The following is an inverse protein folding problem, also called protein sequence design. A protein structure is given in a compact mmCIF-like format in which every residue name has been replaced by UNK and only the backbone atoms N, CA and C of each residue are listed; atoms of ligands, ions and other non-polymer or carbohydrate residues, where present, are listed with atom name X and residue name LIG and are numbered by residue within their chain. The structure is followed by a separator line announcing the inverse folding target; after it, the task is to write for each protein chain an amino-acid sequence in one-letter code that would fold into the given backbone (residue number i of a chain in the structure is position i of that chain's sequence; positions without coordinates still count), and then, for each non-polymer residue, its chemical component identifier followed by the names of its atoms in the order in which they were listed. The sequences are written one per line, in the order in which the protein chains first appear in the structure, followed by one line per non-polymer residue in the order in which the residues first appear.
data_IF_159870271704
#
_entry.id   IF_159870271704
#
_cell.length_a   1.000
_cell.length_b   1.000
_cell.length_c   1.000
_cell.angle_alpha   90.00
_cell.angle_beta   90.00
_cell.angle_gamma   90.00
#
_symmetry.space_group_name_H-M   'P 1'
#
loop_
_entity.id
_entity.type
_entity.pdbx_description
1 polymer ?
#
# COMPACT_ATOMS: atom_id res chain seq x y z
N UNK A 1 18.20 -0.91 2.67
CA UNK A 1 16.25 -1.36 3.02
C UNK A 1 16.32 -2.47 3.13
N UNK A 2 16.47 -3.42 1.85
CA UNK A 2 16.55 -5.18 1.98
C UNK A 2 17.11 -5.06 3.45
N UNK A 3 17.81 -4.88 4.18
CA UNK A 3 17.91 -5.03 5.65
C UNK A 3 17.14 -4.72 6.59
N UNK A 4 16.35 -3.59 5.93
CA UNK A 4 15.30 -2.87 7.45
C UNK A 4 14.09 -3.60 7.12
N UNK A 5 13.87 -4.22 6.03
CA UNK A 5 13.10 -4.42 5.37
C UNK A 5 12.67 -6.21 5.70
N UNK A 6 13.98 -6.51 5.80
CA UNK A 6 14.16 -8.26 6.57
C UNK A 6 13.44 -8.19 8.25
N UNK A 7 14.44 -7.22 8.09
CA UNK A 7 13.82 -7.08 10.83
C UNK A 7 12.93 -7.25 10.19
N UNK A 8 11.58 -6.10 9.54
CA UNK A 8 11.07 -5.86 9.93
C UNK A 8 9.52 -7.03 9.27
N UNK A 9 10.10 -8.40 8.82
CA UNK A 9 9.19 -9.17 8.46
C UNK A 9 9.15 -10.06 9.67
N UNK A 10 10.75 -10.13 10.12
CA UNK A 10 11.21 -10.59 11.34
C UNK A 10 10.24 -10.46 12.20
N UNK A 11 10.83 -9.46 13.14
CA UNK A 11 9.35 -8.70 13.67
C UNK A 11 8.00 -8.84 13.98
N UNK A 12 7.46 -8.76 12.90
CA UNK A 12 5.89 -9.25 12.16
C UNK A 12 5.91 -10.66 12.91
N UNK A 13 6.98 -11.25 12.70
CA UNK A 13 6.70 -12.92 12.84
C UNK A 13 7.02 -13.35 14.00
N UNK A 14 7.52 -12.32 14.85
CA UNK A 14 7.54 -12.32 16.04
C UNK A 14 7.04 -12.01 17.05
N UNK A 15 6.18 -10.97 16.52
CA UNK A 15 5.39 -10.14 17.09
C UNK A 15 5.72 -9.16 18.34
N UNK A 16 6.79 -8.70 18.13
CA UNK A 16 7.93 -7.64 18.89
C UNK A 16 9.19 -6.86 18.23
N UNK A 17 8.89 -5.75 18.32
CA UNK A 17 9.53 -4.22 18.12
C UNK A 17 9.07 -4.41 16.46
N UNK A 18 8.23 -4.41 16.56
CA UNK A 18 7.53 -4.29 14.98
C UNK A 18 7.37 -2.35 14.82
N UNK A 19 6.93 -1.52 15.85
CA UNK A 19 6.74 -0.46 15.62
C UNK A 19 8.15 0.17 15.48
N UNK A 20 9.39 -0.02 16.22
CA UNK A 20 10.55 0.23 15.89
C UNK A 20 11.23 0.08 14.40
N UNK A 21 11.03 -1.39 13.87
CA UNK A 21 11.57 -1.89 12.98
C UNK A 21 10.84 -1.14 11.53
N UNK A 22 9.00 -1.06 11.57
CA UNK A 22 8.69 -0.17 10.79
C UNK A 22 9.29 1.21 10.45
N UNK A 23 9.75 2.14 11.66
CA UNK A 23 10.17 2.98 11.87
C UNK A 23 11.47 3.11 10.94
N UNK A 24 12.48 2.20 11.14
CA UNK A 24 13.51 2.12 10.57
C UNK A 24 13.30 2.11 8.66
N UNK A 25 12.05 0.78 8.60
CA UNK A 25 11.77 1.14 7.19
C UNK A 25 11.87 2.03 6.93
N UNK A 26 10.96 3.24 6.97
CA UNK A 26 10.53 4.44 6.87
C UNK A 26 11.77 5.61 6.52
N UNK A 27 12.47 5.14 7.80
CA UNK A 27 13.87 6.31 7.92
C UNK A 27 14.45 6.18 6.35
N UNK A 28 14.46 4.75 6.35
CA UNK A 28 15.71 4.01 5.24
C UNK A 28 15.02 4.75 3.89
N UNK A 29 13.34 4.22 3.58
CA UNK A 29 13.07 4.95 2.65
C UNK A 29 12.86 6.47 2.23
N UNK A 30 12.87 7.16 3.16
CA UNK A 30 12.92 8.54 2.97
C UNK A 30 14.55 9.04 2.93
N UNK A 31 15.59 8.10 3.42
CA UNK A 31 17.00 8.80 3.11
C UNK A 31 17.38 8.30 1.26
N UNK A 32 16.46 7.48 1.00
CA UNK A 32 16.22 6.77 -0.52
C UNK A 32 16.29 8.16 -1.54
N UNK A 33 15.25 8.43 -0.42
CA UNK A 33 14.20 9.67 -1.52
C UNK A 33 15.05 10.87 -2.00
N UNK A 34 15.31 10.90 -0.15
CA UNK A 34 16.39 12.95 -0.39
C UNK A 34 17.45 12.06 -1.00
N UNK A 35 18.44 11.09 -1.04
CA UNK A 35 19.56 11.04 -1.93
C UNK A 35 19.47 11.02 -3.68
N UNK A 36 18.24 11.07 -3.90
CA UNK A 36 17.61 10.55 -4.93
C UNK A 36 16.71 11.77 -5.94
N UNK A 37 17.17 13.40 -4.83
CA UNK A 37 16.53 14.46 -4.77
C UNK A 37 14.92 14.71 -4.90
N UNK A 38 14.20 13.52 -4.42
CA UNK A 38 12.41 13.52 -4.11
C UNK A 38 12.19 13.48 -2.92
N UNK A 39 11.06 14.44 -2.87
CA UNK A 39 10.38 14.68 -1.71
C UNK A 39 9.72 13.49 -1.16
N UNK A 40 9.83 13.00 -0.21
CA UNK A 40 8.64 11.63 0.57
C UNK A 40 7.56 12.45 0.41
N UNK A 41 7.50 13.32 1.18
CA UNK A 41 5.82 13.75 1.55
C UNK A 41 5.07 13.54 0.45
N UNK A 42 5.76 14.29 -0.85
CA UNK A 42 4.98 14.42 -2.32
C UNK A 42 4.58 13.30 -2.98
N UNK A 43 5.75 12.16 -2.53
CA UNK A 43 5.83 10.67 -3.15
C UNK A 43 4.94 10.04 -2.24
N UNK A 44 4.49 10.20 -1.41
CA UNK A 44 3.66 9.29 -0.04
C UNK A 44 2.35 9.99 -0.87
N UNK A 45 2.03 11.22 -0.50
CA UNK A 45 1.17 11.80 -1.35
C UNK A 45 0.68 11.38 -2.62
N UNK A 46 1.09 11.11 -3.60
CA UNK A 46 1.20 10.71 -4.71
C UNK A 46 0.44 9.26 -4.89
N UNK A 47 1.07 8.30 -3.76
CA UNK A 47 0.53 7.19 -3.84
C UNK A 47 -1.01 6.97 -3.03
N UNK A 48 -1.37 7.80 -1.88
CA UNK A 48 -2.26 8.35 -1.48
C UNK A 48 -3.56 8.77 -2.64
N UNK A 49 -3.41 9.36 -3.54
CA UNK A 49 -4.04 9.58 -4.62
C UNK A 49 -4.43 8.59 -5.38
N UNK A 50 -3.14 7.61 -5.65
CA UNK A 50 -3.38 6.39 -6.32
C UNK A 50 -4.48 5.44 -6.08
N UNK A 51 -4.53 5.34 -4.75
CA UNK A 51 -5.20 4.68 -3.85
C UNK A 51 -6.17 4.91 -3.60
N UNK A 52 -6.72 6.00 -3.59
CA UNK A 52 -8.05 6.36 -3.46
C UNK A 52 -8.69 6.30 -5.34
N UNK A 53 -8.22 7.05 -5.90
CA UNK A 53 -8.61 6.27 -7.53
C UNK A 53 -8.87 4.69 -7.39
N UNK A 54 -7.91 4.16 -7.57
CA UNK A 54 -8.22 2.63 -7.48
C UNK A 54 -9.26 2.29 -6.97
N UNK A 55 -9.61 2.37 -5.40
CA UNK A 55 -10.19 2.14 -4.66
C UNK A 55 -11.81 2.61 -5.15
N UNK A 56 -11.89 3.57 -5.22
CA UNK A 56 -13.32 4.26 -6.25
C UNK A 56 -13.93 3.39 -7.36
N UNK A 57 -12.29 3.10 -8.19
CA UNK A 57 -12.89 2.20 -9.33
C UNK A 57 -13.39 0.61 -8.87
N UNK A 58 -13.04 0.15 -7.81
CA UNK A 58 -13.50 -1.06 -7.53
C UNK A 58 -14.87 -0.74 -6.86
N UNK A 59 -14.99 0.51 -6.33
CA UNK A 59 -16.57 0.28 -5.70
C UNK A 59 -16.98 0.38 -6.89
N UNK A 60 -17.34 1.46 -7.84
CA UNK A 60 -17.66 1.38 -9.08
C UNK A 60 -18.02 0.17 -9.85
N UNK A 61 -16.94 -0.81 -9.70
CA UNK A 61 -17.20 -2.10 -10.65
C UNK A 61 -18.58 -3.03 -9.61
N UNK A 62 -18.39 -2.95 -8.14
CA UNK A 62 -19.07 -3.67 -7.36
C UNK A 62 -20.18 -2.93 -7.55
N UNK A 63 -20.80 -2.16 -7.80
CA UNK A 63 -21.61 -1.24 -7.65
C UNK A 63 -22.68 -1.76 -9.34
N UNK A 64 -21.81 -1.68 -10.05
CA UNK A 64 -22.29 -2.06 -11.44
C UNK A 64 -23.08 -3.44 -11.33
N UNK A 65 -22.36 -4.57 -10.52
CA UNK A 65 -23.08 -6.01 -10.40
C UNK A 65 -24.02 -5.69 -9.19
N UNK A 66 -24.18 -4.56 -9.06
CA UNK A 66 -25.16 -4.50 -7.32
C UNK A 66 -25.12 -5.09 -6.04
N UNK A 67 -23.51 -4.71 -5.96
CA UNK A 67 -23.05 -5.25 -4.97
C UNK A 67 -22.20 -4.43 -4.30
N UNK A 68 -21.72 -4.78 -2.56
CA UNK A 68 -21.03 -3.55 -1.95
C UNK A 68 -19.80 -4.55 -1.90
N UNK A 69 -18.34 -3.74 -2.11
CA UNK A 69 -17.36 -4.23 -1.64
C UNK A 69 -17.33 -4.92 -0.46
N UNK A 70 -17.98 -4.61 1.02
CA UNK A 70 -18.34 -5.43 2.16
C UNK A 70 -19.17 -6.53 2.04
N UNK A 71 -19.78 -6.61 0.68
CA UNK A 71 -20.42 -8.33 0.95
C UNK A 71 -18.91 -9.10 -0.07
N UNK A 72 -18.01 -8.80 -0.72
CA UNK A 72 -17.10 -9.72 -1.48
C UNK A 72 -16.28 -10.54 -0.18
N UNK A 73 -15.62 -11.44 -0.86
CA UNK A 73 -14.49 -12.30 -0.62
C UNK A 73 -13.50 -11.56 -0.83
N UNK A 74 -12.23 -11.56 -0.16
CA UNK A 74 -10.94 -11.33 -0.24
C UNK A 74 -10.42 -11.49 -1.84
N UNK A 75 -10.45 -13.06 -2.12
CA UNK A 75 -10.18 -13.06 -3.54
C UNK A 75 -11.35 -12.09 -5.00
N UNK A 76 -12.10 -11.93 -4.54
CA UNK A 76 -12.87 -10.88 -5.75
C UNK A 76 -12.96 -9.57 -5.61
N UNK A 77 -12.27 -8.55 -4.28
CA UNK A 77 -11.77 -7.90 -3.85
C UNK A 77 -10.34 -7.67 -4.75
N UNK A 78 -9.35 -8.30 -4.58
CA UNK A 78 -8.00 -8.87 -5.40
C UNK A 78 -8.39 -8.45 -6.57
N UNK A 79 -9.42 -9.23 -7.17
CA UNK A 79 -9.43 -9.32 -8.37
C UNK A 79 -9.92 -7.75 -8.95
N UNK A 80 -10.45 -7.07 -8.42
CA UNK A 80 -11.17 -5.63 -8.50
C UNK A 80 -9.81 -4.69 -8.15
N UNK A 81 -9.39 -5.04 -7.39
CA UNK A 81 -7.76 -3.93 -7.41
C UNK A 81 -7.07 -4.10 -8.36
N UNK A 82 -6.67 -5.31 -8.91
CA UNK A 82 -5.96 -5.83 -10.04
C UNK A 82 -6.44 -5.05 -11.41
N UNK A 83 -7.76 -5.09 -11.85
CA UNK A 83 -8.23 -4.66 -12.51
C UNK A 83 -8.00 -2.76 -12.56
N UNK A 84 -8.70 -2.68 -11.55
CA UNK A 84 -8.41 -0.79 -11.21
C UNK A 84 -7.07 -0.53 -11.54
N UNK A 85 -5.86 -1.60 -10.82
CA UNK A 85 -4.59 -1.10 -11.51
C UNK A 85 -4.07 -1.07 -12.80
N UNK A 86 -4.46 -1.78 -14.05
CA UNK A 86 -4.58 -2.02 -15.64
C UNK A 86 -5.38 -0.38 -15.48
N UNK A 87 -6.18 0.23 -15.43
CA UNK A 87 -6.59 1.49 -16.02
C UNK A 87 -6.40 2.78 -15.35
N UNK A 88 -5.11 2.32 -14.12
CA UNK A 88 -4.78 3.64 -13.48
C UNK A 88 -3.15 3.89 -13.73
#
# INVERSE_FOLDING_TARGET
LDEEAAELRQAVRDGTNVEEELGDVLFAAVKVGRFCGVDPETAVNGTCEKFIRRFRAMEEAAAAEGRSLSDMALEEMTALWNGAKECS
#
